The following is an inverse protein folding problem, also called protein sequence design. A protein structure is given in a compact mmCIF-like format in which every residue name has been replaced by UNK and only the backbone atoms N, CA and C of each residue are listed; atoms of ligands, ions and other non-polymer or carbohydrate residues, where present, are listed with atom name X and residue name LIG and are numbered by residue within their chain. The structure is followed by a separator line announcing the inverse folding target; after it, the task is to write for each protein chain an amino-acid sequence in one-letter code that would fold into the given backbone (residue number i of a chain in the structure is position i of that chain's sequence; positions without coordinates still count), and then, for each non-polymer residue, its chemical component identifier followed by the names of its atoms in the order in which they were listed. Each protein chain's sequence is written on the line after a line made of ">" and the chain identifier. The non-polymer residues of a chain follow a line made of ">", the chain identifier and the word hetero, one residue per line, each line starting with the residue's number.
data_IF_632946069729
#
_entry.id   IF_632946069729
#
_cell.length_a   1.000
_cell.length_b   1.000
_cell.length_c   1.000
_cell.angle_alpha   90.00
_cell.angle_beta   90.00
_cell.angle_gamma   90.00
#
_symmetry.space_group_name_H-M   'P 1'
#
loop_
_entity.id
_entity.type
_entity.pdbx_description
1 polymer ?
#
# COMPACT_ATOMS: atom_id res chain seq x y z
N UNK A 1 16.13 -25.01 -19.63
CA UNK A 1 16.25 -23.52 -18.97
C UNK A 1 15.30 -23.48 -17.89
N UNK A 2 15.37 -23.72 -16.73
CA UNK A 2 14.17 -23.77 -15.89
C UNK A 2 14.73 -22.54 -14.88
N UNK A 3 14.38 -21.24 -15.62
CA UNK A 3 14.74 -19.76 -14.30
C UNK A 3 13.77 -19.82 -13.26
N UNK A 4 14.34 -19.92 -12.23
CA UNK A 4 13.55 -19.67 -10.98
C UNK A 4 13.26 -18.24 -10.63
N UNK A 5 12.27 -17.84 -10.66
CA UNK A 5 11.81 -16.19 -10.09
C UNK A 5 11.26 -16.16 -8.92
N UNK A 6 11.71 -15.68 -8.09
CA UNK A 6 11.39 -15.34 -6.53
C UNK A 6 10.42 -14.51 -6.63
N UNK A 7 8.96 -14.89 -6.64
CA UNK A 7 8.00 -13.86 -6.61
C UNK A 7 6.98 -13.93 -5.05
N UNK A 8 7.48 -13.25 -3.85
CA UNK A 8 7.19 -13.91 -2.66
C UNK A 8 8.32 -15.21 -2.37
N UNK A 9 8.53 -15.81 -0.90
CA UNK A 9 9.61 -16.97 -1.07
C UNK A 9 8.75 -17.90 -1.89
N UNK A 10 9.81 -18.12 -3.05
CA UNK A 10 9.22 -19.52 -3.90
C UNK A 10 9.21 -20.52 -3.04
N UNK A 11 8.02 -21.11 -3.53
CA UNK A 11 7.45 -22.44 -3.11
C UNK A 11 8.23 -23.89 -3.66
N UNK A 12 9.27 -23.81 -2.82
CA UNK A 12 9.97 -24.70 -3.20
C UNK A 12 8.79 -26.35 -3.14
N UNK A 13 8.64 -27.01 -4.11
CA UNK A 13 7.88 -28.20 -4.24
C UNK A 13 8.99 -29.17 -3.78
N UNK A 14 8.83 -29.92 -2.89
CA UNK A 14 9.11 -31.36 -2.52
C UNK A 14 8.74 -32.25 -3.72
N UNK A 15 9.82 -32.03 -4.59
CA UNK A 15 9.08 -33.15 -5.71
C UNK A 15 9.25 -34.46 -4.78
N UNK A 16 7.88 -35.04 -5.19
CA UNK A 16 7.77 -36.56 -5.23
C UNK A 16 8.86 -37.03 -5.73
N UNK A 17 9.45 -37.79 -5.50
CA UNK A 17 10.44 -38.87 -5.84
C UNK A 17 10.05 -40.22 -5.71
N UNK A 18 8.93 -40.17 -6.43
CA UNK A 18 8.38 -41.70 -6.39
C UNK A 18 8.39 -41.80 -8.50
N UNK A 19 9.48 -42.43 -9.03
CA UNK A 19 9.34 -43.20 -10.04
C UNK A 19 10.97 -43.44 -10.86
N UNK A 20 12.01 -44.00 -10.57
CA UNK A 20 12.80 -44.25 -11.11
C UNK A 20 12.18 -45.91 -10.99
N UNK A 21 11.73 -46.20 -11.91
CA UNK A 21 11.60 -47.83 -12.52
C UNK A 21 13.03 -48.02 -12.90
N UNK A 22 14.29 -49.03 -12.24
CA UNK A 22 15.09 -49.18 -12.33
C UNK A 22 15.04 -50.64 -12.71
N UNK A 23 14.94 -51.16 -13.38
CA UNK A 23 14.58 -52.91 -13.55
C UNK A 23 15.44 -53.25 -13.74
N UNK A 24 16.38 -54.26 -12.58
CA UNK A 24 17.19 -54.76 -12.46
C UNK A 24 17.01 -55.89 -12.06
N UNK A 25 16.28 -57.05 -12.98
CA UNK A 25 16.14 -58.46 -12.69
C UNK A 25 17.66 -58.96 -12.08
N UNK A 26 18.28 -59.67 -11.27
CA UNK A 26 19.05 -60.29 -11.14
C UNK A 26 18.85 -61.08 -10.09
N UNK A 27 18.87 -62.18 -10.29
CA UNK A 27 19.00 -63.77 -9.05
C UNK A 27 19.22 -63.42 -7.68
N UNK A 28 19.37 -63.75 -6.99
CA UNK A 28 19.70 -63.90 -5.80
C UNK A 28 18.81 -65.01 -5.02
N UNK A 29 18.92 -65.76 -4.86
CA UNK A 29 18.83 -67.56 -3.84
C UNK A 29 19.85 -67.02 -2.94
N UNK A 30 19.11 -67.60 -2.15
CA UNK A 30 20.47 -67.81 -1.01
C UNK A 30 21.77 -66.52 -0.15
N UNK A 31 21.40 -65.58 0.95
CA UNK A 31 22.22 -65.73 1.75
C UNK A 31 21.50 -65.61 2.88
N UNK A 32 20.71 -65.96 4.12
CA UNK A 32 20.40 -66.03 5.35
C UNK A 32 22.23 -65.87 6.03
N UNK A 33 21.98 -64.42 6.71
CA UNK A 33 22.94 -64.26 7.73
C UNK A 33 23.70 -63.32 7.90
N UNK A 34 23.54 -61.90 9.01
CA UNK A 34 24.25 -60.81 9.18
C UNK A 34 24.43 -60.07 8.59
N UNK A 35 23.99 -58.46 9.25
CA UNK A 35 24.83 -57.62 9.03
C UNK A 35 23.60 -56.58 9.35
N UNK A 36 23.12 -55.90 10.25
CA UNK A 36 22.52 -54.70 10.57
C UNK A 36 23.21 -54.01 10.22
N UNK A 37 22.89 -53.22 9.08
CA UNK A 37 23.67 -51.73 8.44
C UNK A 37 22.24 -51.01 8.34
N UNK A 38 22.98 -50.19 9.42
CA UNK A 38 22.13 -48.99 9.20
C UNK A 38 22.13 -48.52 8.18
N UNK A 39 21.50 -48.24 6.90
CA UNK A 39 21.79 -47.90 5.98
C UNK A 39 21.27 -46.20 6.22
N UNK A 40 22.88 -45.33 6.90
CA UNK A 40 22.20 -44.01 6.70
C UNK A 40 21.75 -43.51 5.22
N UNK A 41 20.32 -43.17 4.73
CA UNK A 41 20.31 -42.52 3.73
C UNK A 41 20.78 -41.23 3.93
N UNK A 42 22.17 -41.54 3.13
CA UNK A 42 22.81 -40.54 3.20
C UNK A 42 21.88 -39.47 1.76
N UNK A 43 21.12 -38.41 2.18
CA UNK A 43 20.45 -37.46 1.42
C UNK A 43 21.27 -37.31 0.37
N UNK A 44 21.29 -37.50 -0.70
CA UNK A 44 22.32 -37.15 -2.13
C UNK A 44 21.82 -35.71 -2.16
N UNK A 45 22.99 -34.94 -1.44
CA UNK A 45 22.31 -33.71 -2.00
C UNK A 45 22.66 -32.94 -3.32
N UNK A 46 21.75 -33.05 -4.01
CA UNK A 46 21.73 -32.12 -5.75
C UNK A 46 22.47 -30.68 -5.55
N UNK A 47 23.73 -30.77 -5.73
CA UNK A 47 24.48 -29.25 -6.30
C UNK A 47 23.45 -28.56 -7.36
N UNK A 48 23.45 -27.68 -7.74
CA UNK A 48 22.60 -26.66 -8.82
C UNK A 48 23.68 -25.94 -9.19
N UNK A 49 23.65 -25.55 -10.71
CA UNK A 49 24.40 -24.94 -11.26
C UNK A 49 24.80 -22.99 -10.69
N UNK A 50 25.32 -22.45 -10.40
CA UNK A 50 25.31 -21.43 -9.77
C UNK A 50 24.44 -20.21 -11.15
N UNK A 51 23.48 -19.73 -11.13
CA UNK A 51 22.35 -18.70 -12.10
C UNK A 51 22.53 -17.47 -11.22
N UNK A 52 22.60 -16.49 -12.16
CA UNK A 52 22.63 -15.10 -12.09
C UNK A 52 21.76 -14.59 -13.30
N UNK A 53 20.73 -13.22 -12.42
CA UNK A 53 20.05 -12.43 -13.14
C UNK A 53 21.11 -11.42 -14.74
N UNK A 54 20.74 -11.69 -15.99
CA UNK A 54 21.14 -10.97 -16.90
C UNK A 54 21.14 -9.77 -16.41
N UNK A 55 22.62 -8.83 -17.18
CA UNK A 55 22.85 -7.31 -16.75
C UNK A 55 21.81 -6.44 -16.87
N UNK A 56 20.75 -6.88 -18.06
CA UNK A 56 19.83 -5.68 -18.58
C UNK A 56 18.81 -5.97 -17.37
N UNK A 57 18.50 -7.23 -16.93
CA UNK A 57 17.77 -7.84 -15.89
C UNK A 57 17.85 -6.57 -14.65
N UNK A 58 18.95 -6.77 -14.03
CA UNK A 58 19.58 -6.32 -13.05
C UNK A 58 19.35 -4.60 -13.41
N UNK A 59 20.10 -3.86 -14.17
CA UNK A 59 19.98 -2.58 -14.69
C UNK A 59 18.66 -1.96 -14.09
N UNK A 60 17.96 -2.41 -15.37
CA UNK A 60 16.50 -2.18 -15.55
C UNK A 60 15.51 -2.21 -13.94
N UNK A 61 15.67 -3.43 -13.47
CA UNK A 61 14.94 -3.67 -12.13
C UNK A 61 16.31 -2.62 -11.19
N UNK A 62 16.72 -2.55 -11.40
CA UNK A 62 17.53 -1.36 -9.57
C UNK A 62 16.97 0.12 -10.41
N UNK A 63 17.08 0.27 -11.37
CA UNK A 63 16.94 2.15 -12.02
C UNK A 63 14.96 2.10 -11.78
N UNK A 64 14.26 1.48 -12.33
CA UNK A 64 12.79 1.00 -11.98
C UNK A 64 12.35 1.57 -10.40
N UNK A 65 12.78 0.68 -9.99
CA UNK A 65 12.01 0.35 -8.60
C UNK A 65 13.32 1.10 -7.45
N UNK A 66 14.16 1.78 -8.10
CA UNK A 66 15.00 2.17 -7.10
C UNK A 66 14.26 3.83 -6.84
N UNK A 67 14.07 4.77 -8.31
CA UNK A 67 12.96 5.73 -8.49
C UNK A 67 11.71 5.16 -7.58
N UNK A 68 10.72 4.62 -7.88
CA UNK A 68 9.86 4.16 -7.44
C UNK A 68 10.22 4.07 -5.99
N UNK A 69 10.97 3.79 -5.38
CA UNK A 69 11.17 3.39 -4.03
C UNK A 69 11.64 5.32 -3.35
N UNK A 70 12.43 5.64 -4.19
CA UNK A 70 12.85 6.90 -3.44
C UNK A 70 11.67 8.26 -3.35
N UNK A 71 10.72 8.37 -4.45
CA UNK A 71 9.73 9.41 -4.91
C UNK A 71 8.62 8.47 -3.89
N UNK A 72 8.41 7.42 -3.39
CA UNK A 72 7.30 7.01 -2.53
C UNK A 72 7.74 7.35 -1.30
N UNK A 73 9.04 7.21 -1.06
CA UNK A 73 9.35 7.09 0.89
C UNK A 73 9.25 8.24 0.97
N UNK A 74 9.84 9.58 0.21
CA UNK A 74 10.02 10.79 0.27
C UNK A 74 8.38 11.28 0.44
N UNK A 75 7.47 11.05 -0.69
CA UNK A 75 6.01 11.13 -1.01
C UNK A 75 5.15 11.25 0.18
N UNK A 76 5.14 9.66 0.79
CA UNK A 76 5.00 9.26 2.16
C UNK A 76 5.19 10.23 2.96
N UNK A 77 6.09 10.38 3.30
CA UNK A 77 6.87 10.77 4.68
C UNK A 77 6.24 12.04 4.67
N UNK A 78 6.15 13.01 3.46
CA UNK A 78 5.94 14.31 3.30
C UNK A 78 4.51 14.30 3.41
N UNK A 79 3.18 13.51 3.16
CA UNK A 79 2.35 13.28 3.70
C UNK A 79 1.89 13.46 4.98
N UNK A 80 2.58 12.38 6.11
CA UNK A 80 2.39 12.16 7.54
C UNK A 80 2.78 13.49 8.00
N UNK A 81 4.28 14.10 7.69
CA UNK A 81 4.64 15.67 8.16
C UNK A 81 2.99 16.46 7.89
N UNK A 82 3.20 16.93 6.30
CA UNK A 82 2.14 18.00 6.18
C UNK A 82 0.78 17.91 6.87
N UNK A 83 0.46 16.93 7.42
CA UNK A 83 -0.57 16.84 7.93
C UNK A 83 -0.94 16.67 9.61
N UNK A 84 0.16 16.19 10.16
CA UNK A 84 0.46 16.01 11.68
C UNK A 84 1.04 17.24 11.89
N UNK A 85 1.31 18.12 11.10
CA UNK A 85 2.05 19.36 11.90
C UNK A 85 1.33 20.64 11.59
N UNK A 86 0.12 20.75 10.54
CA UNK A 86 -0.33 21.48 10.00
C UNK A 86 -1.65 21.58 10.83
N UNK A 87 -2.14 22.25 11.53
CA UNK A 87 -3.34 22.01 12.23
C UNK A 87 -4.76 22.14 11.52
N UNK A 88 -4.65 23.09 10.54
CA UNK A 88 -5.81 23.28 9.45
C UNK A 88 -5.43 22.23 8.43
N UNK A 89 -4.76 21.48 8.62
CA UNK A 89 -5.04 19.94 7.61
C UNK A 89 -5.27 18.39 8.57
N UNK A 90 -5.29 18.47 9.74
CA UNK A 90 -5.82 17.83 10.76
C UNK A 90 -7.52 17.51 10.63
N UNK A 91 -7.53 16.69 9.57
CA UNK A 91 -9.13 16.15 9.44
C UNK A 91 -9.44 15.25 9.31
N UNK A 92 -10.74 14.42 9.69
CA UNK A 92 -11.33 12.62 10.04
C UNK A 92 -10.26 12.37 8.61
N UNK A 93 -10.82 12.90 7.30
CA UNK A 93 -10.49 12.39 6.12
C UNK A 93 -8.95 12.51 5.90
N UNK A 94 -8.32 13.23 6.39
CA UNK A 94 -6.51 13.20 6.39
C UNK A 94 -5.79 12.44 7.11
N UNK A 95 -6.73 11.97 7.96
CA UNK A 95 -6.21 11.08 9.18
C UNK A 95 -5.98 9.44 8.53
N UNK A 96 -7.16 9.16 7.69
CA UNK A 96 -7.31 7.82 6.75
C UNK A 96 -5.81 7.92 5.42
N UNK A 97 -5.73 9.09 5.20
CA UNK A 97 -4.40 9.30 4.55
C UNK A 97 -3.43 9.24 4.52
N UNK A 98 -2.55 9.75 6.27
CA UNK A 98 -1.50 9.54 6.94
C UNK A 98 -1.46 7.97 6.91
N UNK A 99 -2.54 6.91 7.48
CA UNK A 99 -2.83 5.63 7.80
C UNK A 99 -2.10 4.75 6.45
N UNK A 100 -2.83 5.47 5.48
CA UNK A 100 -2.36 4.96 4.21
C UNK A 100 -1.38 5.12 3.69
N UNK A 101 -0.63 6.42 4.12
CA UNK A 101 1.16 6.14 3.88
C UNK A 101 1.91 5.47 4.85
N UNK A 102 1.60 5.39 5.69
CA UNK A 102 2.37 4.64 6.77
C UNK A 102 1.80 2.89 6.40
N UNK A 103 1.22 2.74 5.52
CA UNK A 103 0.80 1.24 5.14
C UNK A 103 1.98 0.97 3.96
N UNK A 104 1.87 1.94 3.22
CA UNK A 104 2.39 2.18 1.99
C UNK A 104 4.36 2.59 2.37
N UNK A 105 4.62 2.82 3.43
CA UNK A 105 6.15 2.67 3.88
C UNK A 105 6.63 1.55 4.24
N UNK A 106 5.45 0.72 4.80
CA UNK A 106 6.08 -0.70 4.89
C UNK A 106 6.02 -1.40 4.08
N UNK A 107 5.06 -1.38 3.31
CA UNK A 107 5.38 -2.30 1.50
C UNK A 107 6.55 -1.57 1.19
N UNK A 108 7.00 -0.45 0.98
CA UNK A 108 8.32 -0.15 0.14
C UNK A 108 9.37 -0.24 0.87
N UNK A 109 9.48 0.03 2.22
CA UNK A 109 10.98 -0.05 3.14
C UNK A 109 11.09 -2.21 3.04
N UNK A 110 9.43 -2.88 3.49
CA UNK A 110 10.47 -4.19 3.32
C UNK A 110 10.27 -4.95 2.05
N UNK A 111 9.85 -4.42 1.17
CA UNK A 111 9.70 -5.16 -0.38
C UNK A 111 10.81 -4.61 -1.61
N UNK A 112 11.33 -3.15 -1.57
CA UNK A 112 12.00 -2.86 -2.68
C UNK A 112 13.14 -2.93 -2.52
N UNK A 113 14.12 -2.71 -1.47
CA UNK A 113 15.29 -2.58 -1.01
C UNK A 113 16.02 -4.25 -1.35
N UNK A 114 15.07 -4.81 -0.59
CA UNK A 114 14.76 -6.30 -0.60
C UNK A 114 14.72 -7.30 -2.23
N UNK A 115 13.84 -6.61 -3.36
CA UNK A 115 13.65 -6.86 -3.93
C UNK A 115 14.86 -6.81 -5.34
N UNK A 116 15.35 -5.29 -5.18
CA UNK A 116 16.84 -4.86 -6.14
C UNK A 116 17.51 -5.79 -5.23
N UNK A 117 17.99 -6.14 -4.01
CA UNK A 117 19.39 -6.80 -3.67
C UNK A 117 19.34 -7.88 -4.38
N UNK A 118 18.08 -9.08 -4.12
CA UNK A 118 17.73 -9.88 -5.06
C UNK A 118 18.46 -10.51 -6.07
N UNK A 119 18.45 -9.07 -7.29
CA UNK A 119 18.69 -9.33 -8.70
C UNK A 119 20.44 -9.97 -8.68
N UNK A 120 21.20 -9.18 -7.74
CA UNK A 120 22.53 -9.00 -7.21
C UNK A 120 22.94 -10.37 -6.59
N UNK A 121 22.37 -11.06 -6.04
CA UNK A 121 21.91 -12.28 -5.06
C UNK A 121 22.24 -13.69 -6.37
N UNK A 122 22.48 -14.87 -5.86
CA UNK A 122 22.94 -16.27 -6.20
C UNK A 122 21.23 -17.03 -6.26
N UNK A 123 20.46 -16.58 -7.43
CA UNK A 123 19.55 -17.66 -7.64
C UNK A 123 18.80 -16.73 -6.39
N UNK A 124 17.74 -17.71 -5.35
CA UNK A 124 16.61 -17.18 -4.30
C UNK A 124 17.19 -17.12 -3.24
N UNK A 125 18.87 -16.62 -3.25
CA UNK A 125 19.59 -16.73 -2.03
C UNK A 125 18.99 -15.46 -0.99
N UNK A 126 19.01 -16.05 0.23
CA UNK A 126 18.25 -14.54 1.60
C UNK A 126 19.61 -14.42 2.34
N UNK A 127 20.05 -13.40 2.74
CA UNK A 127 21.12 -12.69 3.40
C UNK A 127 20.54 -12.43 4.92
N UNK A 128 19.26 -12.64 5.35
CA UNK A 128 19.21 -11.93 6.40
C UNK A 128 18.43 -12.46 7.58
N UNK A 129 18.67 -14.21 7.19
CA UNK A 129 18.43 -15.08 8.15
C UNK A 129 16.97 -15.56 8.09
N UNK A 130 16.77 -15.89 8.92
CA UNK A 130 15.95 -16.50 9.78
C UNK A 130 14.92 -15.17 10.11
N UNK A 131 14.93 -14.46 11.35
CA UNK A 131 14.08 -13.37 11.64
C UNK A 131 14.23 -12.38 10.86
N UNK A 132 14.99 -11.93 9.65
CA UNK A 132 14.87 -10.87 8.80
C UNK A 132 14.09 -12.00 7.65
N UNK A 133 13.22 -13.46 7.53
CA UNK A 133 12.30 -13.55 6.84
C UNK A 133 10.86 -13.86 6.79
N UNK A 134 11.28 -14.05 8.38
CA UNK A 134 9.98 -14.07 9.65
C UNK A 134 9.16 -12.22 9.35
N UNK A 135 10.07 -11.20 9.59
CA UNK A 135 10.03 -9.92 9.90
C UNK A 135 9.75 -9.04 8.28
N UNK A 136 10.39 -9.43 7.37
CA UNK A 136 10.25 -8.91 6.07
C UNK A 136 8.73 -9.14 5.66
N UNK A 137 8.37 -10.47 5.18
CA UNK A 137 7.33 -11.36 5.21
C UNK A 137 5.98 -10.51 5.88
N UNK A 138 6.34 -10.63 7.04
CA UNK A 138 4.93 -10.26 7.69
C UNK A 138 4.69 -8.60 7.71
N UNK A 139 5.82 -7.72 7.55
CA UNK A 139 5.58 -6.23 7.74
C UNK A 139 5.09 -5.99 6.13
N UNK A 140 5.48 -6.91 5.20
CA UNK A 140 5.29 -6.40 3.69
C UNK A 140 3.65 -6.77 3.53
N UNK A 141 2.89 -8.25 4.27
CA UNK A 141 1.67 -8.35 4.21
C UNK A 141 0.98 -7.32 5.34
N UNK A 142 1.44 -7.36 6.27
CA UNK A 142 1.00 -5.58 7.15
C UNK A 142 0.49 -4.70 6.58
N UNK A 143 1.29 -4.24 5.16
CA UNK A 143 1.36 -3.25 4.83
C UNK A 143 0.69 -3.24 3.72
N UNK A 144 0.98 -4.22 2.82
CA UNK A 144 -0.52 -4.26 1.76
C UNK A 144 -2.12 -4.54 2.48
N UNK A 145 -2.57 -5.00 3.52
CA UNK A 145 -3.36 -5.09 3.47
C UNK A 145 -4.11 -4.37 4.76
N UNK A 146 -3.38 -3.54 5.69
CA UNK A 146 -3.25 -2.39 6.22
C UNK A 146 -3.61 -1.34 4.93
N UNK A 147 -2.99 -0.86 3.81
CA UNK A 147 -3.17 0.08 3.05
C UNK A 147 -4.24 -0.04 2.24
N UNK A 148 -5.20 -1.37 1.51
CA UNK A 148 -6.37 -1.73 1.59
C UNK A 148 -7.46 -1.60 2.12
N UNK A 149 -7.45 -1.43 3.49
CA UNK A 149 -8.84 -1.46 4.42
C UNK A 149 -8.59 0.25 4.80
N UNK A 150 -7.71 0.99 4.29
CA UNK A 150 -7.39 2.28 4.69
C UNK A 150 -7.99 2.76 3.68
N UNK A 151 -7.89 2.03 2.11
CA UNK A 151 -8.65 2.91 1.23
C UNK A 151 -10.03 2.65 1.87
N UNK A 152 -10.56 1.45 1.96
CA UNK A 152 -12.10 1.22 2.37
C UNK A 152 -12.66 2.30 3.26
N UNK A 153 -12.22 2.17 4.62
CA UNK A 153 -12.44 3.09 5.62
C UNK A 153 -12.24 4.31 5.12
N UNK A 154 -11.68 4.91 4.47
CA UNK A 154 -11.51 6.04 3.89
C UNK A 154 -13.01 6.25 2.77
N UNK A 155 -12.92 5.33 1.74
CA UNK A 155 -13.90 5.26 1.06
C UNK A 155 -15.29 5.35 1.78
N UNK A 156 -15.95 4.91 2.82
CA UNK A 156 -16.97 4.58 3.71
C UNK A 156 -17.14 5.94 4.12
N UNK A 157 -16.32 6.76 5.11
CA UNK A 157 -15.75 7.95 5.82
C UNK A 157 -16.45 9.10 4.19
N UNK A 158 -16.15 8.89 3.20
CA UNK A 158 -16.93 9.78 2.10
C UNK A 158 -18.32 9.65 1.81
N UNK A 159 -18.46 8.44 1.84
CA UNK A 159 -19.94 8.12 1.47
C UNK A 159 -20.56 8.56 2.58
N UNK A 160 -20.28 8.48 3.65
CA UNK A 160 -21.11 9.12 4.69
C UNK A 160 -21.31 10.88 4.81
N UNK A 161 -20.26 11.67 4.53
CA UNK A 161 -19.70 12.71 4.24
C UNK A 161 -20.74 13.63 3.62
N UNK A 162 -20.95 12.48 2.70
CA UNK A 162 -21.67 13.33 1.32
C UNK A 162 -22.84 12.75 0.99
N UNK A 163 -22.97 11.82 1.18
CA UNK A 163 -24.31 11.32 1.32
C UNK A 163 -25.27 11.26 2.25
N UNK A 164 -24.87 11.34 3.45
CA UNK A 164 -25.76 11.40 5.25
C UNK A 164 -25.29 12.57 5.86
N UNK A 165 -24.99 14.22 5.03
CA UNK A 165 -24.51 15.13 6.08
C UNK A 165 -24.70 15.43 6.85
N UNK A 166 -26.36 15.73 8.03
CA UNK A 166 -26.42 15.27 9.11
C UNK A 166 -26.01 14.38 9.90
N UNK A 167 -25.62 13.43 9.35
CA UNK A 167 -25.23 12.28 10.51
C UNK A 167 -23.65 12.63 10.18
N UNK A 168 -23.11 13.32 9.33
CA UNK A 168 -21.58 13.17 9.30
C UNK A 168 -21.14 14.48 10.17
N UNK A 169 -21.96 14.97 10.92
CA UNK A 169 -21.57 16.10 11.42
C UNK A 169 -21.48 15.68 13.03
N UNK A 170 -21.87 14.69 13.30
CA UNK A 170 -22.34 13.56 14.77
C UNK A 170 -21.15 13.09 14.63
N UNK A 171 -20.80 12.55 13.65
CA UNK A 171 -20.24 10.78 13.47
C UNK A 171 -18.41 10.89 12.76
N UNK A 172 -18.23 12.16 11.67
CA UNK A 172 -17.61 12.23 10.97
C UNK A 172 -16.15 12.58 12.09
N UNK A 173 -15.53 12.50 13.28
CA UNK A 173 -14.48 13.53 13.88
C UNK A 173 -13.67 12.44 13.93
N UNK A 174 -12.45 13.32 14.12
CA UNK A 174 -11.18 13.26 14.23
C UNK A 174 -10.54 11.83 15.09
N UNK A 175 -11.20 11.67 16.03
CA UNK A 175 -11.07 10.99 17.58
C UNK A 175 -11.53 9.56 17.18
N UNK A 176 -13.17 9.65 16.29
CA UNK A 176 -13.64 8.55 15.80
C UNK A 176 -12.62 7.80 14.67
N UNK A 177 -11.85 9.08 13.49
CA UNK A 177 -11.36 8.46 12.72
C UNK A 177 -10.22 7.80 13.25
N UNK A 178 -9.60 8.29 13.96
CA UNK A 178 -7.99 7.42 14.94
C UNK A 178 -8.69 5.93 15.33
N UNK A 179 -9.83 6.17 16.43
CA UNK A 179 -10.50 4.79 16.57
C UNK A 179 -10.22 4.13 15.80
N UNK A 180 -11.16 4.24 14.18
CA UNK A 180 -11.10 3.01 13.03
C UNK A 180 -9.78 2.82 12.84
N UNK A 181 -9.04 3.94 12.29
CA UNK A 181 -7.39 3.41 12.10
C UNK A 181 -6.50 2.34 13.29
N UNK A 182 -6.87 2.58 14.12
CA UNK A 182 -6.71 1.69 15.12
C UNK A 182 -7.17 0.44 14.94
N UNK A 183 -8.51 0.23 15.07
CA UNK A 183 -8.99 -1.10 14.64
C UNK A 183 -8.27 -1.76 13.62
N UNK A 184 -8.12 -1.04 12.64
CA UNK A 184 -7.80 -1.25 11.47
C UNK A 184 -6.04 -2.08 11.17
N UNK A 185 -5.68 -1.34 11.77
CA UNK A 185 -4.21 -2.09 12.62
C UNK A 185 -4.09 -2.83 13.27
N UNK A 186 -5.01 -3.05 13.97
CA UNK A 186 -5.09 -4.10 15.33
C UNK A 186 -5.65 -5.45 14.39
N UNK A 187 -7.03 -5.14 13.20
CA UNK A 187 -7.48 -6.50 12.42
C UNK A 187 -6.08 -6.85 11.58
N UNK A 188 -5.59 -5.53 10.80
CA UNK A 188 -4.27 -6.49 10.01
C UNK A 188 -3.16 -6.90 10.94
N UNK A 189 -2.84 -6.14 11.94
CA UNK A 189 -1.50 -7.08 12.36
C UNK A 189 -2.49 -8.90 12.97
N UNK A 190 -3.71 -8.70 13.54
CA UNK A 190 -4.01 -10.54 13.66
C UNK A 190 -4.33 -11.51 12.76
N UNK A 191 -4.75 -10.67 11.72
CA UNK A 191 -4.90 -11.23 10.21
C UNK A 191 -3.35 -11.93 9.82
N UNK A 192 -2.31 -10.64 9.89
CA UNK A 192 -1.13 -11.19 9.31
C UNK A 192 -0.34 -11.99 10.32
N UNK A 193 -0.87 -12.31 11.74
CA UNK A 193 0.30 -13.26 12.79
C UNK A 193 0.69 -14.50 12.13
N UNK A 194 -0.34 -15.08 10.92
CA UNK A 194 0.13 -16.72 10.72
C UNK A 194 1.17 -16.35 10.17
N UNK A 195 2.14 -15.57 9.74
CA UNK A 195 2.79 -15.55 8.50
C UNK A 195 4.35 -15.59 9.39
N UNK A 196 3.82 -14.73 10.66
CA UNK A 196 5.04 -14.80 12.00
C UNK A 196 5.79 -16.62 11.95
N UNK A 197 4.82 -17.39 11.79
CA UNK A 197 5.21 -19.11 12.43
C UNK A 197 5.37 -19.64 10.46
N UNK A 198 4.39 -19.20 9.47
CA UNK A 198 4.29 -19.98 8.69
C UNK A 198 5.38 -20.09 7.39
N UNK A 199 6.67 -18.72 8.09
CA UNK A 199 8.02 -18.71 7.01
C UNK A 199 9.03 -19.71 7.83
N UNK A 200 9.95 -19.97 7.14
CA UNK A 200 11.35 -20.15 7.54
C UNK A 200 12.40 -20.28 6.62
N UNK A 201 13.95 -20.31 6.94
CA UNK A 201 14.83 -20.28 5.93
C UNK A 201 14.96 -21.95 5.23
N UNK A 202 15.43 -22.03 4.22
CA UNK A 202 16.25 -23.79 4.39
C UNK A 202 16.97 -23.49 3.40
N UNK A 203 18.32 -24.42 3.61
CA UNK A 203 19.41 -24.32 3.03
C UNK A 203 19.67 -24.24 1.46
N UNK A 204 19.95 -24.07 0.56
CA UNK A 204 20.28 -24.39 -0.89
C UNK A 204 21.30 -24.64 -1.17
N UNK A 205 22.04 -25.47 -2.48
CA UNK A 205 22.99 -25.40 -2.43
C UNK A 205 23.47 -26.08 -4.23
N UNK A 206 24.26 -24.78 -4.09
CA UNK A 206 25.13 -24.26 -5.53
C UNK A 206 26.54 -25.01 -5.58
N UNK A 207 27.09 -25.04 -6.60
CA UNK A 207 28.34 -25.84 -6.76
C UNK A 207 29.24 -24.36 -6.91
N UNK A 208 30.01 -24.88 -5.70
CA UNK A 208 31.44 -23.40 -5.53
C UNK A 208 30.46 -23.44 -4.01
N UNK A 209 29.64 -22.87 -3.47
CA UNK A 209 28.83 -21.77 -2.73
C UNK A 209 28.53 -22.88 -1.59
N UNK A 210 29.10 -22.74 -0.38
CA UNK A 210 28.42 -22.97 0.74
C UNK A 210 27.67 -22.10 1.77
N UNK A 211 26.98 -22.55 2.62
CA UNK A 211 25.93 -22.27 3.68
C UNK A 211 25.00 -20.92 2.89
N UNK A 212 24.36 -21.43 2.12
CA UNK A 212 23.23 -20.14 1.66
C UNK A 212 22.07 -21.18 1.84
N UNK A 213 20.99 -19.98 1.91
CA UNK A 213 19.69 -19.90 2.32
C UNK A 213 19.18 -19.32 1.94
N UNK A 214 17.54 -19.95 1.74
CA UNK A 214 16.42 -19.22 1.22
C UNK A 214 15.14 -18.81 1.89
N UNK A 215 14.35 -17.93 1.84
CA UNK A 215 12.99 -17.92 2.70
C UNK A 215 11.79 -18.03 2.03
N UNK A 216 11.77 -19.35 2.59
CA UNK A 216 9.93 -19.58 2.01
C UNK A 216 9.38 -20.10 2.78
N UNK A 217 7.45 -20.51 2.72
CA UNK A 217 6.63 -20.84 3.27
C UNK A 217 7.32 -22.61 4.23
N UNK A 218 6.58 -22.07 5.08
CA UNK A 218 6.74 -23.62 5.93
C UNK A 218 5.48 -24.99 5.50
N UNK A 219 4.48 -24.01 5.34
CA UNK A 219 3.64 -25.32 4.63
C UNK A 219 3.58 -25.28 3.56
N UNK A 220 2.79 -26.39 3.00
CA UNK A 220 2.45 -27.19 2.08
C UNK A 220 1.90 -26.11 0.78
N UNK A 221 2.21 -26.42 -0.46
CA UNK A 221 0.98 -25.49 -1.10
C UNK A 221 -0.29 -25.32 -1.04
N UNK A 222 -1.13 -26.70 -0.69
CA UNK A 222 -2.58 -26.48 -0.69
C UNK A 222 -2.74 -26.17 0.30
N UNK A 223 -1.94 -26.04 1.89
CA UNK A 223 -2.93 -25.50 2.71
C UNK A 223 -2.56 -23.73 2.43
N UNK A 224 -1.39 -23.21 2.06
CA UNK A 224 -1.28 -21.96 1.88
C UNK A 224 -2.26 -21.19 0.76
N UNK A 225 -2.49 -21.94 -0.24
CA UNK A 225 -3.27 -21.17 -1.05
C UNK A 225 -4.81 -20.98 -0.36
N UNK A 226 -5.14 -21.58 0.64
CA UNK A 226 -6.75 -21.42 1.09
C UNK A 226 -6.27 -19.98 1.73
N UNK A 227 -5.43 -19.83 2.20
CA UNK A 227 -5.38 -18.21 2.71
C UNK A 227 -4.88 -17.08 2.06
N UNK A 228 -4.25 -17.46 0.67
CA UNK A 228 -4.03 -16.35 -0.23
C UNK A 228 -5.57 -15.99 -1.26
N UNK A 229 -6.36 -16.92 -0.99
CA UNK A 229 -7.91 -16.94 -1.58
C UNK A 229 -8.35 -16.35 -1.11
N UNK A 230 -8.26 -16.29 0.72
CA UNK A 230 -8.97 -15.66 1.72
C UNK A 230 -8.39 -14.01 1.54
N UNK A 231 -7.01 -14.01 1.53
CA UNK A 231 -6.38 -12.70 1.26
C UNK A 231 -6.95 -11.81 -0.04
N UNK A 232 -7.19 -12.44 -1.07
CA UNK A 232 -7.64 -11.90 -2.37
C UNK A 232 -8.98 -11.48 -2.03
N UNK A 233 -9.40 -12.40 -1.73
CA UNK A 233 -11.42 -11.92 -1.37
C UNK A 233 -11.47 -10.65 -0.34
N UNK A 234 -10.69 -10.80 0.77
CA UNK A 234 -10.90 -9.77 2.33
C UNK A 234 -10.26 -8.28 1.73
N UNK A 235 -9.04 -8.55 0.93
CA UNK A 235 -8.17 -7.20 1.13
C UNK A 235 -8.24 -6.68 -0.88
N UNK A 236 -9.13 -7.10 -1.31
CA UNK A 236 -8.87 -6.58 -2.61
C UNK A 236 -10.44 -6.74 -3.79
N UNK A 237 -10.87 -8.45 -3.75
CA UNK A 237 -12.33 -8.40 -4.48
C UNK A 237 -13.85 -7.12 -3.53
N UNK A 238 -13.89 -7.81 -2.07
CA UNK A 238 -14.42 -6.74 -1.44
C UNK A 238 -14.09 -5.38 -1.23
N UNK A 239 -13.07 -5.00 -0.73
CA UNK A 239 -13.01 -3.58 -1.14
C UNK A 239 -13.29 -2.49 -1.89
N UNK A 240 -12.97 -3.46 -3.11
CA UNK A 240 -13.05 -3.21 -4.97
C UNK A 240 -14.66 -2.99 -5.19
N UNK A 241 -15.49 -3.85 -5.21
CA UNK A 241 -16.74 -4.56 -5.30
C UNK A 241 -17.85 -3.04 -3.98
N UNK A 242 -17.10 -3.21 -2.82
CA UNK A 242 -17.81 -2.02 -1.88
C UNK A 242 -17.67 -0.57 -2.22
N UNK A 243 -16.18 -0.14 -2.95
CA UNK A 243 -15.66 0.83 -3.44
C UNK A 243 -16.56 1.65 -4.80
N UNK A 244 -16.74 0.18 -5.27
CA UNK A 244 -17.73 0.83 -6.78
C UNK A 244 -19.08 1.11 -5.96
N UNK A 245 -19.84 -0.05 -5.68
CA UNK A 245 -21.12 0.69 -4.95
C UNK A 245 -21.01 2.33 -4.56
N UNK A 246 -19.98 2.10 -3.35
CA UNK A 246 -20.10 3.82 -2.58
C UNK A 246 -20.10 4.27 -3.92
N UNK A 247 -19.19 4.87 -4.71
CA UNK A 247 -18.68 5.41 -5.67
C UNK A 247 -19.97 5.66 -5.97
N UNK A 248 -20.98 4.48 -6.83
CA UNK A 248 -22.32 4.44 -7.46
C UNK A 248 -22.90 5.15 -7.25
N UNK A 249 -23.19 5.09 -5.92
CA UNK A 249 -24.15 5.48 -4.76
C UNK A 249 -23.80 7.39 -4.92
N UNK A 250 -22.62 7.52 -4.45
CA UNK A 250 -22.30 9.12 -4.44
C UNK A 250 -22.77 9.81 -5.71
N UNK A 251 -22.29 9.56 -6.81
CA UNK A 251 -22.08 9.66 -7.85
C UNK A 251 -23.48 10.19 -8.42
N UNK A 252 -24.25 9.04 -8.14
CA UNK A 252 -26.18 9.41 -8.37
C UNK A 252 -26.54 10.30 -7.24
N UNK A 253 -26.22 10.91 -6.48
CA UNK A 253 -26.45 11.97 -5.28
C UNK A 253 -26.03 13.08 -5.93
N UNK A 254 -24.67 13.15 -6.47
CA UNK A 254 -23.94 14.23 -6.76
C UNK A 254 -24.94 14.68 -8.44
N UNK A 255 -25.32 13.97 -9.25
CA UNK A 255 -25.96 13.71 -10.14
C UNK A 255 -27.32 14.27 -10.28
N UNK A 256 -28.16 13.94 -9.14
CA UNK A 256 -29.43 14.33 -9.13
C UNK A 256 -29.60 15.95 -8.44
N UNK A 257 -28.52 16.00 -7.51
CA UNK A 257 -28.61 17.66 -6.94
C UNK A 257 -28.07 18.69 -8.29
N UNK A 258 -27.07 18.18 -9.04
CA UNK A 258 -26.58 19.18 -10.21
C UNK A 258 -28.18 19.89 -11.18
N UNK A 259 -28.50 18.75 -11.22
CA UNK A 259 -30.05 18.48 -12.38
C UNK A 259 -30.85 19.29 -11.46
N UNK A 260 -31.26 19.65 -9.91
CA UNK A 260 -31.98 20.38 -9.12
C UNK A 260 -31.72 21.50 -9.46
N UNK A 261 -30.48 22.03 -9.63
CA UNK A 261 -29.98 23.41 -9.86
C UNK A 261 -29.85 24.08 -11.11
N UNK A 262 -29.60 22.98 -12.28
CA UNK A 262 -29.66 23.79 -13.19
C UNK A 262 -31.06 24.16 -13.83
N UNK A 263 -32.57 23.26 -13.23
CA UNK A 263 -33.64 23.65 -13.44
C UNK A 263 -33.90 25.41 -12.18
N UNK A 264 -33.68 24.97 -11.17
CA UNK A 264 -33.75 25.91 -10.58
C UNK A 264 -33.20 27.25 -11.02
N UNK A 265 -32.11 27.59 -11.94
CA UNK A 265 -31.35 28.37 -12.46
C UNK A 265 -32.13 29.13 -13.78
N UNK A 266 -32.61 27.92 -14.29
CA UNK A 266 -33.61 28.14 -15.53
C UNK A 266 -35.05 28.69 -15.47
N UNK A 267 -35.82 28.66 -14.20
CA UNK A 267 -36.67 29.46 -13.69
C UNK A 267 -36.81 30.79 -12.74
N UNK A 268 -35.56 31.07 -12.82
CA UNK A 268 -35.38 32.76 -12.43
C UNK A 268 -35.34 32.51 -10.89
N UNK A 269 -35.39 31.51 -10.51
CA UNK A 269 -34.68 32.05 -8.70
C UNK A 269 -33.32 32.39 -8.30
N UNK A 270 -33.72 33.31 -7.96
CA UNK A 270 -32.28 34.47 -7.86
C UNK A 270 -31.96 33.58 -6.25
N UNK A 271 -31.39 32.46 -5.89
CA UNK A 271 -31.13 31.65 -4.55
C UNK A 271 -29.55 32.82 -4.18
N UNK A 272 -29.74 33.34 -3.46
CA UNK A 272 -28.20 34.02 -2.64
C UNK A 272 -26.69 32.63 -2.39
N UNK A 273 -26.98 32.20 -3.37
CA UNK A 273 -25.88 30.57 -2.87
C UNK A 273 -24.70 30.87 -3.82
N UNK A 274 -24.32 31.56 -4.02
CA UNK A 274 -22.63 31.69 -4.35
C UNK A 274 -21.81 30.83 -3.45
N UNK A 275 -22.07 30.62 -2.09
CA UNK A 275 -21.30 29.92 -1.17
C UNK A 275 -21.94 28.14 -0.94
N UNK A 276 -22.77 28.15 -1.62
CA UNK A 276 -23.38 26.88 -1.63
C UNK A 276 -22.82 26.09 -3.15
N UNK A 277 -22.50 26.82 -4.42
CA UNK A 277 -21.73 26.36 -5.64
C UNK A 277 -20.54 26.07 -5.34
N UNK A 278 -19.83 26.87 -4.52
CA UNK A 278 -18.39 25.95 -4.66
C UNK A 278 -18.01 25.45 -3.64
N UNK A 279 -19.44 24.91 -2.34
CA UNK A 279 -18.81 24.03 -1.82
C UNK A 279 -19.25 22.90 -2.75
N UNK A 280 -20.21 22.74 -3.68
CA UNK A 280 -20.39 21.84 -4.65
C UNK A 280 -19.26 21.09 -5.37
N UNK A 281 -18.29 22.39 -5.98
CA UNK A 281 -17.73 22.12 -6.51
C UNK A 281 -16.32 21.29 -6.07
N UNK A 282 -16.22 22.24 -4.63
CA UNK A 282 -14.73 21.20 -3.84
C UNK A 282 -15.14 20.04 -3.24
N UNK A 283 -16.63 19.37 -3.42
CA UNK A 283 -17.03 18.27 -3.08
C UNK A 283 -16.84 17.44 -3.87
N UNK A 284 -17.23 17.46 -5.25
CA UNK A 284 -17.13 16.84 -6.62
C UNK A 284 -15.84 16.62 -6.51
N UNK A 285 -15.05 17.36 -6.42
CA UNK A 285 -13.42 17.64 -6.49
C UNK A 285 -12.71 16.07 -6.07
N UNK A 286 -13.03 16.30 -5.03
CA UNK A 286 -12.33 15.53 -3.81
C UNK A 286 -13.34 13.55 -3.67
N UNK A 287 -14.22 13.85 -4.51
CA UNK A 287 -14.89 12.56 -4.72
C UNK A 287 -14.06 12.07 -6.06
N UNK A 288 -13.72 12.81 -6.89
CA UNK A 288 -13.26 11.99 -8.39
C UNK A 288 -11.32 11.90 -8.20
N UNK A 289 -11.25 12.47 -6.73
CA UNK A 289 -9.92 12.42 -6.57
C UNK A 289 -9.80 10.85 -6.05
N UNK A 290 -10.74 10.14 -5.23
CA UNK A 290 -10.88 9.18 -4.39
C UNK A 290 -11.53 8.10 -5.75
N UNK A 291 -12.34 8.09 -7.07
CA UNK A 291 -12.90 7.49 -7.53
C UNK A 291 -11.30 7.29 -8.18
N UNK A 292 -10.33 8.15 -8.72
CA UNK A 292 -9.30 8.18 -9.34
C UNK A 292 -8.06 6.89 -8.15
N UNK A 293 -7.95 7.89 -7.40
CA UNK A 293 -7.36 6.62 -6.03
C UNK A 293 -7.63 4.97 -6.15
N UNK A 294 -8.94 4.55 -6.32
CA UNK A 294 -9.55 3.29 -5.97
C UNK A 294 -9.09 2.84 -7.84
N UNK A 295 -9.59 3.29 -8.44
CA UNK A 295 -9.45 3.17 -9.95
C UNK A 295 -7.77 2.42 -10.54
N UNK A 296 -6.91 3.27 -9.86
CA UNK A 296 -5.42 2.53 -9.82
C UNK A 296 -4.96 1.83 -8.84
N UNK A 297 -5.61 2.21 -7.79
CA UNK A 297 -5.76 0.34 -6.92
C UNK A 297 -5.81 -0.67 -7.50
N UNK A 298 -7.15 -0.59 -8.18
CA UNK A 298 -7.50 -1.48 -8.91
C UNK A 298 -7.19 -2.37 -9.76
N UNK A 299 -6.41 -1.24 -10.78
CA UNK A 299 -5.54 -1.52 -11.76
C UNK A 299 -4.54 -2.21 -11.94
N UNK A 300 -3.47 -1.36 -10.83
CA UNK A 300 -2.22 -2.02 -10.52
C UNK A 300 -1.69 -3.47 -9.54
N UNK A 301 -3.02 -3.45 -9.04
CA UNK A 301 -2.54 -4.62 -8.66
C UNK A 301 -3.79 -5.95 -9.01
N UNK A 302 -4.08 -5.45 -10.24
CA UNK A 302 -4.86 -6.78 -10.62
C UNK A 302 -3.79 -8.14 -11.84
N UNK A 303 -2.35 -7.45 -12.14
CA UNK A 303 -1.74 -8.05 -12.90
C UNK A 303 -1.19 -8.90 -11.92
N UNK A 304 -0.59 -8.53 -10.98
CA UNK A 304 -0.33 -9.83 -9.66
C UNK A 304 -1.51 -10.74 -9.38
N UNK A 305 -2.40 -10.20 -8.75
CA UNK A 305 -3.73 -10.98 -8.16
C UNK A 305 -4.71 -11.81 -9.53
N UNK A 306 -4.34 -12.00 -11.09
CA UNK A 306 -4.61 -12.23 -11.81
C UNK A 306 -3.43 -13.73 -12.05
N UNK A 307 -2.08 -13.43 -11.74
CA UNK A 307 -0.94 -14.27 -11.95
C UNK A 307 -0.98 -15.52 -10.58
N UNK A 308 -1.62 -14.65 -9.71
CA UNK A 308 -1.45 -15.26 -8.30
C UNK A 308 -2.42 -16.37 -8.70
N UNK A 309 -3.99 -16.27 -9.06
CA UNK A 309 -4.82 -17.39 -9.17
C UNK A 309 -4.23 -18.28 -10.33
N UNK A 310 -3.97 -17.66 -11.50
CA UNK A 310 -3.40 -18.46 -12.61
C UNK A 310 -2.62 -19.54 -11.85
N UNK A 311 -1.63 -19.27 -11.32
CA UNK A 311 -0.73 -20.10 -10.67
C UNK A 311 -1.11 -20.75 -9.69
N UNK A 312 -2.03 -20.95 -9.31
CA UNK A 312 -2.76 -20.90 -8.30
C UNK A 312 -3.50 -22.35 -9.01
N UNK A 313 -4.07 -22.30 -9.92
CA UNK A 313 -5.33 -23.15 -10.63
C UNK A 313 -4.03 -24.21 -11.94
N UNK A 314 -3.12 -23.47 -12.57
CA UNK A 314 -2.58 -23.86 -13.33
C UNK A 314 -1.41 -25.16 -13.26
N UNK A 315 -1.30 -26.18 -13.66
CA UNK A 315 -0.70 -27.47 -13.61
C UNK A 315 1.13 -26.80 -13.72
N UNK A 316 1.28 -26.29 -14.55
CA UNK A 316 2.72 -25.49 -14.83
C UNK A 316 2.29 -24.19 -14.06
N UNK A 317 3.29 -23.72 -13.33
CA UNK A 317 3.66 -22.47 -13.48
C UNK A 317 4.07 -21.21 -14.16
N UNK A 318 3.52 -20.03 -14.64
CA UNK A 318 4.23 -19.15 -15.41
C UNK A 318 4.91 -18.07 -14.20
N UNK A 319 5.93 -18.33 -14.59
CA UNK A 319 7.71 -17.55 -14.01
C UNK A 319 8.09 -17.06 -15.20
N UNK A 320 7.63 -16.11 -15.76
CA UNK A 320 8.21 -15.47 -16.73
C UNK A 320 9.07 -14.09 -15.88
N UNK A 321 10.15 -13.98 -16.37
CA UNK A 321 11.23 -13.30 -15.37
C UNK A 321 10.79 -11.92 -15.50
N UNK A 322 10.35 -11.27 -16.75
CA UNK A 322 10.04 -9.42 -17.16
C UNK A 322 9.13 -9.47 -16.59
N UNK A 323 7.79 -10.34 -16.82
CA UNK A 323 6.30 -10.55 -16.28
C UNK A 323 6.35 -10.52 -14.90
N UNK A 324 7.15 -11.38 -14.03
CA UNK A 324 7.27 -11.11 -12.68
C UNK A 324 7.66 -9.81 -12.07
N UNK A 325 8.79 -9.33 -12.71
CA UNK A 325 9.42 -7.64 -12.37
C UNK A 325 7.94 -6.79 -12.39
N UNK A 326 7.54 -6.73 -13.59
CA UNK A 326 6.08 -5.62 -13.89
C UNK A 326 5.58 -6.12 -12.72
N UNK A 327 4.43 -7.12 -12.55
CA UNK A 327 4.09 -7.35 -11.45
C UNK A 327 3.81 -6.70 -10.29
N UNK A 328 5.32 -7.16 -9.96
CA UNK A 328 6.08 -6.63 -8.66
C UNK A 328 6.02 -5.39 -8.70
N UNK A 329 6.56 -4.33 -9.64
CA UNK A 329 6.89 -3.22 -10.55
C UNK A 329 5.67 -2.00 -9.76
N UNK A 330 4.51 -3.19 -10.26
CA UNK A 330 2.99 -2.37 -10.34
C UNK A 330 2.45 -2.02 -9.07
N UNK A 331 2.85 -3.22 -8.13
CA UNK A 331 2.29 -2.91 -6.37
C UNK A 331 3.42 -1.86 -5.90
N UNK A 332 4.36 -1.60 -6.41
CA UNK A 332 5.08 -0.69 -5.52
C UNK A 332 4.96 0.56 -5.96
N UNK A 333 4.31 0.98 -7.59
CA UNK A 333 4.04 1.77 -7.98
C UNK A 333 2.42 2.39 -7.48
N UNK A 334 1.39 1.41 -6.69
CA UNK A 334 0.74 1.34 -6.13
C UNK A 334 0.74 2.12 -4.74
N UNK A 335 1.81 2.39 -4.02
CA UNK A 335 2.09 2.42 -2.91
C UNK A 335 3.38 3.83 -2.72
N UNK A 336 3.79 4.00 -4.34
CA UNK A 336 4.26 5.48 -4.41
C UNK A 336 3.66 6.70 -4.89
N UNK A 337 2.58 5.69 -5.41
CA UNK A 337 1.15 6.95 -6.50
C UNK A 337 0.58 8.23 -5.45
N UNK A 338 0.33 7.36 -4.58
CA UNK A 338 -0.73 8.06 -3.53
C UNK A 338 -0.52 9.39 -3.54
N UNK A 339 0.80 9.78 -3.15
CA UNK A 339 1.11 11.65 -2.54
C UNK A 339 0.74 12.27 -3.78
N UNK A 340 1.67 11.76 -5.14
CA UNK A 340 1.61 12.15 -6.50
C UNK A 340 -0.77 12.83 -6.62
N UNK A 341 -1.04 11.57 -6.32
CA UNK A 341 -2.35 12.20 -6.45
C UNK A 341 -3.14 13.22 -5.67
N UNK A 342 -2.57 13.15 -3.93
CA UNK A 342 -3.31 14.21 -3.45
C UNK A 342 -2.45 15.32 -3.99
N UNK A 343 -1.26 15.65 -4.11
CA UNK A 343 -0.56 16.82 -4.89
C UNK A 343 -1.54 17.28 -6.12
N UNK A 344 -1.60 16.49 -7.03
CA UNK A 344 -1.75 16.81 -7.93
C UNK A 344 -3.57 17.20 -8.57
N UNK A 345 -4.67 16.77 -7.49
CA UNK A 345 -5.82 16.92 -7.18
C UNK A 345 -6.26 17.67 -6.19
N UNK A 346 -5.35 17.99 -5.09
CA UNK A 346 -5.52 19.01 -3.83
C UNK A 346 -4.93 20.14 -3.82
N UNK A 347 -5.79 21.18 -4.26
CA UNK A 347 -5.31 22.39 -4.07
C UNK A 347 -4.37 23.00 -2.83
N UNK A 348 -5.42 22.30 -1.49
CA UNK A 348 -5.10 22.53 0.03
C UNK A 348 -3.39 22.02 0.17
N UNK A 349 -3.16 20.54 -0.12
CA UNK A 349 -2.27 19.95 -0.23
C UNK A 349 -1.11 20.40 -1.18
N UNK A 350 -0.93 21.02 -2.08
CA UNK A 350 -0.17 21.59 -2.90
C UNK A 350 1.13 23.03 -2.15
N UNK A 351 -0.68 23.46 -1.34
CA UNK A 351 -0.13 24.63 -0.80
C UNK A 351 0.90 24.20 0.54
N UNK A 352 0.35 23.01 1.01
CA UNK A 352 0.38 22.85 2.16
C UNK A 352 2.30 21.98 2.06
N UNK A 353 2.36 21.36 0.84
CA UNK A 353 3.42 20.64 0.32
C UNK A 353 4.53 21.70 0.24
N UNK A 354 3.96 23.26 -0.45
CA UNK A 354 5.08 23.94 -0.63
C UNK A 354 5.73 24.73 0.14
N UNK A 355 4.69 24.74 1.47
CA UNK A 355 5.15 25.38 2.54
C UNK A 355 6.16 25.03 3.12
N UNK A 356 5.52 23.35 3.58
CA UNK A 356 7.03 22.14 3.74
C UNK A 356 8.29 22.71 3.53
N UNK A 357 8.23 22.66 2.15
CA UNK A 357 9.68 22.54 1.46
C UNK A 357 10.24 23.54 1.85
N UNK A 358 9.30 25.14 1.61
CA UNK A 358 9.61 26.41 1.78
C UNK A 358 10.45 26.86 3.25
N UNK A 359 9.99 26.08 4.49
CA UNK A 359 10.32 25.97 6.02
C UNK A 359 11.49 25.43 6.26
N UNK A 360 12.55 25.45 5.17
CA UNK A 360 13.65 25.34 5.28
C UNK A 360 14.43 26.95 4.40
N UNK A 361 13.62 27.75 4.71
CA UNK A 361 14.36 28.87 3.72
C UNK A 361 13.69 30.45 4.77
N UNK A 362 13.44 29.78 5.82
CA UNK A 362 13.54 30.90 6.92
C UNK A 362 14.39 31.74 6.73
N UNK A 363 14.49 32.70 5.59
CA UNK A 363 14.51 34.55 5.68
C UNK A 363 14.03 35.12 7.12
N UNK A 364 15.39 35.12 8.02
CA UNK A 364 15.11 35.92 9.34
C UNK A 364 14.46 36.99 8.64
N UNK A 365 12.72 37.95 8.66
CA UNK A 365 12.02 38.83 8.15
C UNK A 365 12.43 39.47 9.84
N UNK A 366 13.67 40.09 10.15
CA UNK A 366 14.14 40.93 11.03
C UNK A 366 12.41 41.95 11.22
N UNK A 367 11.80 41.72 12.30
CA UNK A 367 10.66 42.48 12.11
C UNK A 367 10.60 43.86 12.62
N UNK A 368 10.39 44.86 10.85
CA UNK A 368 10.38 46.49 11.64
C UNK A 368 8.53 46.20 11.70
N UNK A 369 7.93 46.35 12.74
CA UNK A 369 6.54 46.79 12.90
C UNK A 369 6.71 48.13 12.33
N UNK A 370 5.71 48.43 11.06
CA UNK A 370 5.11 49.87 10.76
C UNK A 370 4.77 50.23 12.64
N UNK A 371 5.42 51.40 12.62
CA UNK A 371 4.59 52.19 13.73
C UNK A 371 3.46 52.72 12.96
N UNK A 372 2.15 52.45 13.92
CA UNK A 372 0.89 52.69 13.36
C UNK A 372 0.73 54.20 14.29
N UNK A 373 0.76 55.34 13.31
CA UNK A 373 0.46 56.32 14.32
C UNK A 373 -0.88 56.39 14.85
N UNK A 374 -1.11 56.34 15.82
CA UNK A 374 -2.82 56.58 15.96
C UNK A 374 -3.00 58.43 16.53
N UNK A 375 -3.60 58.55 15.37
CA UNK A 375 -4.07 60.00 15.72
C UNK A 375 -5.06 59.69 16.78
N UNK A 376 -4.40 60.90 18.01
CA UNK A 376 -5.80 61.06 18.82
C UNK A 376 -6.47 62.48 18.57
N UNK A 377 -8.18 61.79 17.87
CA UNK A 377 -8.74 63.17 18.13
C UNK A 377 -9.07 63.45 19.15
N UNK A 378 -8.69 64.43 19.48
CA UNK A 378 -9.43 65.45 20.54
C UNK A 378 -11.01 65.83 20.08
N UNK A 379 -11.50 65.69 20.99
CA UNK A 379 -13.13 65.99 21.10
C UNK A 379 -13.16 66.82 22.07
N UNK A 380 -13.18 67.80 21.62
CA UNK A 380 -13.41 69.25 23.30
C UNK A 380 -15.45 69.01 22.69
N UNK A 381 -15.48 68.59 24.00
CA UNK A 381 -16.83 69.12 24.69
C UNK A 381 -17.18 70.80 24.75
N UNK A 382 -17.58 71.32 24.15
CA UNK A 382 -18.35 73.11 24.13
C UNK A 382 -19.73 72.40 25.06
N UNK A 383 -19.75 72.76 26.07
CA UNK A 383 -20.98 73.14 26.89
C UNK A 383 -21.44 74.17 26.12
N UNK A 384 -22.61 74.36 25.85
CA UNK A 384 -23.17 75.56 26.19
C UNK A 384 -24.56 75.33 26.83
N UNK A 385 -24.82 76.35 28.17
CA UNK A 385 -26.05 76.83 28.55
C UNK A 385 -26.54 77.76 28.18
N UNK A 386 -27.80 78.16 28.19
CA UNK A 386 -28.77 78.84 28.23
C UNK A 386 -30.23 78.01 28.76
N UNK A 387 -30.74 78.70 30.19
CA UNK A 387 -31.22 79.42 30.45
C UNK A 387 -32.65 79.54 29.69
N UNK A 388 -33.93 79.62 30.08
CA UNK A 388 -35.17 80.44 29.69
C UNK A 388 -36.25 79.73 29.39
N UNK A 389 -37.35 79.62 29.51
CA UNK A 389 -38.41 80.23 30.03
C UNK A 389 -39.12 78.82 30.73
#
# INVERSE_FOLDING_TARGET
>A
MTTHATLLPSCYEESDYSTLNLSLTTDISNCSSFWDTSIKTEKIIAYQDPTYYSLNYRIIGTIFQGVIFLVGVLGNIMVVIVVTKTRSMLTPTNCYLVSLSLADLLVLMASVPNEILSYYLLGDEWIWGRAGCIIFIFLQYLGINASSLSITAFTVERYIAICHPMKAQMVCTVNRAKKIIIGVWVFACLYCSPWLFLTKTVPIYYKGHENMETCTFALSREHYLGYFFADLVIFYIFPLLLSCVLYGLIARILFTNSLGEDYGKRNGVKTSDWKKTNNNSARVQVVKMLAVVVAVFATLWMPYRVLLVYNSLAKERYMELWFLMFCKTMIFINSAINPILYNAMSVKFRRAFKKALSCGRTRQETGLVPFRSVAITTRENVAQKTTEA
#
